data_IF_816581854933
#
_entry.id   IF_816581854933
#
_cell.length_a   1.000
_cell.length_b   1.000
_cell.length_c   1.000
_cell.angle_alpha   90.00
_cell.angle_beta   90.00
_cell.angle_gamma   90.00
#
_symmetry.space_group_name_H-M   'P 1'
#
loop_
_entity.id
_entity.type
_entity.pdbx_description
1 polymer ?
#
# COMPACT_ATOMS: atom_id res chain seq x y z
N UNK A 1 -10.87 -13.60 -15.45
CA UNK A 1 -10.66 -13.06 -13.53
C UNK A 1 -11.35 -11.38 -13.81
N UNK A 2 -10.41 -10.19 -14.56
CA UNK A 2 -10.88 -8.99 -14.66
C UNK A 2 -12.50 -9.03 -14.32
N UNK A 3 -13.27 -9.01 -15.83
CA UNK A 3 -14.48 -9.42 -16.00
C UNK A 3 -15.66 -9.91 -14.65
N UNK A 4 -14.74 -10.80 -14.35
CA UNK A 4 -15.78 -11.21 -13.05
C UNK A 4 -15.62 -10.61 -11.98
N UNK A 5 -14.37 -9.94 -11.53
CA UNK A 5 -13.77 -8.87 -10.60
C UNK A 5 -14.53 -7.66 -11.00
N UNK A 6 -15.07 -6.95 -11.91
CA UNK A 6 -16.22 -6.19 -12.13
C UNK A 6 -17.98 -6.36 -11.75
N UNK A 7 -17.81 -6.93 -12.24
CA UNK A 7 -19.28 -7.93 -12.04
C UNK A 7 -19.55 -8.49 -10.76
N UNK A 8 -18.64 -8.12 -9.68
CA UNK A 8 -18.54 -8.80 -8.00
C UNK A 8 -18.66 -7.38 -7.54
N UNK A 9 -18.02 -6.16 -7.98
CA UNK A 9 -18.23 -4.95 -7.29
C UNK A 9 -19.51 -4.16 -7.27
N UNK A 10 -19.82 -4.67 -8.89
CA UNK A 10 -21.67 -4.22 -9.56
C UNK A 10 -22.29 -5.19 -8.39
N UNK A 11 -22.07 -6.22 -8.34
CA UNK A 11 -23.09 -6.70 -7.64
C UNK A 11 -23.26 -6.43 -6.17
N UNK A 12 -22.01 -6.37 -5.57
CA UNK A 12 -21.92 -5.65 -4.44
C UNK A 12 -22.23 -3.81 -3.93
N UNK A 13 -22.73 -3.38 -4.99
CA UNK A 13 -22.72 -1.99 -4.90
C UNK A 13 -22.34 -1.13 -4.46
N UNK A 14 -20.35 -1.42 -4.43
CA UNK A 14 -19.60 -0.79 -3.98
C UNK A 14 -19.12 0.70 -4.51
N UNK A 15 -18.65 1.91 -4.03
CA UNK A 15 -18.26 3.12 -4.33
C UNK A 15 -16.79 2.85 -4.30
N UNK A 16 -16.50 2.67 -3.59
CA UNK A 16 -14.46 2.13 -3.32
C UNK A 16 -14.57 0.90 -3.18
N UNK A 17 -13.66 0.24 -4.08
CA UNK A 17 -12.84 -1.17 -4.01
C UNK A 17 -11.07 -0.99 -3.84
N UNK A 18 -10.72 -1.80 -2.97
CA UNK A 18 -9.45 -2.17 -3.00
C UNK A 18 -9.02 -3.64 -3.33
N UNK A 19 -7.92 -3.13 -4.24
CA UNK A 19 -7.67 -4.82 -5.37
C UNK A 19 -6.28 -5.26 -4.71
N UNK A 20 -6.39 -5.97 -4.30
CA UNK A 20 -5.09 -6.77 -4.22
C UNK A 20 -4.72 -8.08 -4.84
N UNK A 21 -3.50 -8.71 -5.24
CA UNK A 21 -3.28 -9.42 -5.62
C UNK A 21 -1.79 -10.34 -4.68
N UNK A 22 -1.27 -11.76 -5.36
CA UNK A 22 -0.30 -12.06 -4.98
C UNK A 22 0.92 -11.89 -6.04
N UNK A 23 1.89 -11.64 -5.75
CA UNK A 23 3.07 -11.56 -6.38
C UNK A 23 3.29 -12.86 -7.57
N UNK A 24 3.19 -12.21 -8.85
CA UNK A 24 3.17 -12.53 -10.23
C UNK A 24 4.47 -13.18 -10.65
N UNK A 25 5.64 -12.98 -10.37
CA UNK A 25 6.99 -12.98 -10.75
C UNK A 25 7.29 -14.90 -11.63
N UNK A 26 6.08 -15.40 -11.33
CA UNK A 26 6.22 -16.30 -12.87
C UNK A 26 5.76 -15.96 -14.26
N UNK A 27 4.70 -14.98 -14.40
CA UNK A 27 4.82 -13.59 -15.76
C UNK A 27 5.83 -13.57 -15.84
N UNK A 28 6.74 -13.86 -16.91
CA UNK A 28 7.94 -13.17 -17.16
C UNK A 28 8.05 -11.59 -17.63
N UNK A 29 6.90 -11.89 -18.61
CA UNK A 29 6.53 -10.37 -19.58
C UNK A 29 6.24 -9.64 -19.46
N UNK A 30 5.50 -9.36 -18.17
CA UNK A 30 4.65 -8.07 -17.79
C UNK A 30 4.51 -8.39 -16.25
N UNK A 31 4.63 -9.17 -15.38
CA UNK A 31 4.18 -9.23 -13.83
C UNK A 31 3.08 -9.53 -13.75
N UNK A 32 2.00 -9.97 -14.49
CA UNK A 32 0.59 -9.98 -14.04
C UNK A 32 0.31 -8.09 -14.44
N UNK A 33 1.37 -6.95 -14.86
CA UNK A 33 0.78 -5.68 -14.73
C UNK A 33 -0.77 -5.84 -15.92
N UNK A 34 -1.33 -6.55 -17.33
CA UNK A 34 -2.27 -6.85 -17.95
C UNK A 34 -3.42 -6.59 -17.32
N UNK A 35 -3.37 -8.04 -16.28
CA UNK A 35 -4.25 -7.93 -15.98
C UNK A 35 -5.00 -7.47 -14.92
N UNK A 36 -4.20 -6.12 -13.93
CA UNK A 36 -4.31 -5.27 -13.48
C UNK A 36 -5.02 -4.46 -13.79
N UNK A 37 -4.10 -3.62 -15.49
CA UNK A 37 -4.37 -2.73 -15.93
C UNK A 37 -6.31 -2.88 -16.74
N UNK A 38 -6.29 -4.40 -17.26
CA UNK A 38 -7.92 -4.52 -17.39
C UNK A 38 -8.74 -5.17 -16.41
N UNK A 39 -8.30 -4.91 -15.21
CA UNK A 39 -9.39 -5.35 -13.98
C UNK A 39 -9.84 -3.95 -13.61
N UNK A 40 -8.71 -3.02 -13.48
CA UNK A 40 -9.30 -1.35 -13.16
C UNK A 40 -10.34 -1.08 -14.54
N UNK A 41 -10.03 -1.22 -16.03
CA UNK A 41 -10.26 -0.68 -17.17
C UNK A 41 -12.09 -1.05 -16.83
N UNK A 42 -12.16 -2.61 -16.67
CA UNK A 42 -13.29 -3.36 -16.58
C UNK A 42 -14.23 -2.93 -15.63
N UNK A 43 -13.83 -2.26 -13.75
CA UNK A 43 -14.53 -1.62 -12.66
C UNK A 43 -15.06 -0.62 -13.33
N UNK A 44 -13.98 0.55 -13.99
CA UNK A 44 -14.71 1.81 -14.61
C UNK A 44 -15.42 1.62 -15.62
N UNK A 45 -15.39 0.53 -16.50
CA UNK A 45 -16.67 0.50 -17.68
C UNK A 45 -18.18 -0.37 -16.81
N UNK A 46 -17.67 -1.05 -15.90
CA UNK A 46 -19.39 -1.59 -15.18
C UNK A 46 -19.76 -0.79 -13.79
N UNK A 47 -19.05 0.44 -13.48
CA UNK A 47 -19.31 0.90 -12.48
C UNK A 47 -18.34 2.03 -12.49
N UNK A 48 -18.66 2.93 -13.36
CA UNK A 48 -17.97 4.71 -13.26
C UNK A 48 -18.03 5.72 -11.86
N UNK A 49 -19.09 5.19 -11.27
CA UNK A 49 -18.80 6.24 -10.13
C UNK A 49 -18.06 5.04 -8.76
N UNK A 50 -17.54 3.98 -8.93
CA UNK A 50 -16.93 3.23 -7.94
C UNK A 50 -15.44 3.49 -7.87
N UNK A 51 -14.62 4.36 -7.25
CA UNK A 51 -13.38 4.95 -7.37
C UNK A 51 -12.36 3.43 -7.05
N UNK A 52 -11.28 3.20 -7.69
CA UNK A 52 -10.36 1.97 -7.65
C UNK A 52 -9.35 2.60 -7.18
N UNK A 53 -8.63 2.03 -5.62
CA UNK A 53 -7.71 1.44 -5.46
C UNK A 53 -7.39 0.26 -5.34
N UNK A 54 -5.91 0.08 -5.89
CA UNK A 54 -5.09 -0.96 -5.87
C UNK A 54 -3.50 -0.81 -4.63
N UNK A 55 -3.41 -2.18 -4.61
CA UNK A 55 -2.13 -2.66 -3.41
C UNK A 55 -1.58 -3.40 -4.08
N UNK A 56 -0.62 -3.29 -5.20
CA UNK A 56 0.42 -3.69 -6.45
C UNK A 56 1.71 -4.07 -5.13
N UNK A 57 2.10 -5.49 -6.15
CA UNK A 57 3.60 -6.05 -5.77
C UNK A 57 4.30 -5.00 -6.77
N UNK A 58 5.68 -5.31 -6.36
CA UNK A 58 6.57 -4.48 -6.96
C UNK A 58 6.98 -4.07 -8.00
N UNK A 59 6.65 -5.66 -8.71
CA UNK A 59 6.52 -5.64 -10.65
C UNK A 59 8.17 -5.93 -10.48
N UNK A 60 8.52 -6.28 -10.00
CA UNK A 60 10.36 -6.63 -9.63
C UNK A 60 11.14 -5.07 -10.16
N UNK A 61 10.23 -3.58 -9.92
CA UNK A 61 10.83 -3.00 -10.30
C UNK A 61 10.52 -2.24 -11.97
N UNK A 62 9.88 -3.68 -12.97
CA UNK A 62 9.91 -3.45 -14.17
C UNK A 62 9.36 -2.18 -14.56
N UNK A 63 9.68 -0.96 -14.97
CA UNK A 63 9.08 0.18 -15.27
C UNK A 63 8.03 0.37 -16.08
N UNK A 64 8.23 -1.07 -17.52
CA UNK A 64 7.27 -1.02 -18.22
C UNK A 64 5.71 -1.81 -17.80
N UNK A 65 6.06 -2.57 -16.83
CA UNK A 65 4.57 -3.23 -16.15
C UNK A 65 3.72 -2.12 -14.88
N UNK A 66 4.71 -1.28 -14.41
CA UNK A 66 4.36 -0.39 -13.70
C UNK A 66 3.51 0.87 -14.56
N UNK A 67 4.15 1.56 -15.80
CA UNK A 67 3.30 2.23 -16.94
C UNK A 67 2.11 2.45 -17.07
N UNK A 68 2.22 0.33 -17.48
CA UNK A 68 0.86 0.01 -17.45
C UNK A 68 -0.08 -0.03 -16.89
N UNK A 69 0.13 -0.62 -15.48
CA UNK A 69 -0.80 0.13 -14.08
C UNK A 69 -1.44 1.25 -14.20
N UNK A 70 -0.35 2.31 -14.15
CA UNK A 70 -0.45 3.80 -14.03
C UNK A 70 -1.13 3.70 -15.59
N UNK A 71 -1.10 3.83 -16.60
CA UNK A 71 -1.84 4.31 -17.63
C UNK A 71 -3.46 3.80 -17.54
N UNK A 72 -3.56 3.20 -16.49
CA UNK A 72 -4.95 2.37 -16.14
C UNK A 72 -6.06 3.02 -15.38
N UNK A 73 -5.08 4.12 -14.67
CA UNK A 73 -6.04 5.40 -14.16
C UNK A 73 -6.54 5.06 -13.02
N UNK A 74 -5.96 3.92 -11.53
CA UNK A 74 -6.50 4.12 -10.61
C UNK A 74 -6.52 5.26 -9.75
N UNK A 75 -7.38 5.59 -9.27
CA UNK A 75 -7.80 6.83 -7.64
C UNK A 75 -6.56 6.97 -6.67
N UNK A 76 -6.27 5.79 -6.43
CA UNK A 76 -5.30 5.65 -5.57
C UNK A 76 -4.16 3.82 -5.64
N UNK A 77 -2.97 4.58 -5.84
CA UNK A 77 -1.98 3.72 -6.18
C UNK A 77 -1.25 3.29 -4.61
N UNK A 78 -1.46 1.85 -3.81
CA UNK A 78 -0.99 1.75 -3.12
C UNK A 78 0.41 0.61 -3.02
N UNK A 79 1.76 1.09 -2.52
CA UNK A 79 3.01 0.14 -2.22
C UNK A 79 3.03 -0.38 -1.08
N UNK A 80 2.97 -1.11 -0.37
CA UNK A 80 3.27 -1.03 1.37
C UNK A 80 4.55 -1.74 1.52
N UNK A 81 5.57 -0.75 2.03
CA UNK A 81 6.68 -1.03 2.84
C UNK A 81 7.04 -2.20 3.78
N UNK A 82 6.07 -2.40 4.46
CA UNK A 82 5.81 -3.27 5.23
C UNK A 82 6.57 -3.34 6.81
N UNK A 83 7.64 -2.57 6.86
CA UNK A 83 8.32 -2.16 7.76
C UNK A 83 9.53 -1.02 8.10
N UNK A 84 10.23 -0.87 8.70
CA UNK A 84 11.65 0.10 8.40
C UNK A 84 12.81 -0.93 8.10
N UNK A 85 13.38 -0.09 7.30
CA UNK A 85 14.50 -0.82 6.13
C UNK A 85 15.43 -1.93 7.08
N UNK A 86 15.85 -1.51 8.37
CA UNK A 86 16.45 -2.32 9.26
C UNK A 86 16.32 -3.35 9.14
N UNK A 87 14.37 -3.68 9.49
CA UNK A 87 14.25 -4.83 9.44
C UNK A 87 13.52 -5.49 8.10
N UNK A 88 13.62 -5.40 7.04
CA UNK A 88 12.51 -5.39 6.27
C UNK A 88 13.38 -6.78 5.71
N UNK A 89 14.60 -6.93 5.83
CA UNK A 89 15.51 -8.83 5.54
C UNK A 89 14.92 -9.39 6.36
N UNK A 90 14.91 -9.44 7.18
CA UNK A 90 14.10 -10.42 8.47
C UNK A 90 12.85 -10.65 7.70
N UNK A 91 11.95 -9.52 7.51
CA UNK A 91 10.29 -9.23 8.10
C UNK A 91 9.90 -10.46 6.08
N UNK A 92 10.78 -9.83 5.42
CA UNK A 92 10.53 -10.21 3.88
C UNK A 92 11.65 -10.37 2.95
N UNK A 93 12.65 -11.36 3.43
CA UNK A 93 14.26 -11.79 2.61
C UNK A 93 14.21 -11.75 1.27
N UNK A 94 13.14 -11.36 0.64
CA UNK A 94 12.75 -11.81 -1.08
C UNK A 94 12.62 -10.03 -1.25
N UNK A 95 12.14 -9.65 -1.18
CA UNK A 95 12.06 -7.93 -1.08
C UNK A 95 12.97 -6.96 -1.12
N UNK A 96 12.74 -5.66 -1.59
CA UNK A 96 13.94 -4.75 -1.77
C UNK A 96 13.02 -3.48 -1.03
N UNK A 97 14.28 -3.38 -0.36
CA UNK A 97 13.35 -2.13 0.54
C UNK A 97 13.83 -0.36 -0.80
N UNK A 98 14.90 -0.49 -0.97
CA UNK A 98 15.28 0.43 -2.19
C UNK A 98 14.34 0.30 -3.55
N UNK A 99 13.86 -0.90 -4.08
CA UNK A 99 12.52 -1.02 -4.92
C UNK A 99 11.65 -1.10 -4.46
N UNK A 100 11.01 -1.05 -3.48
CA UNK A 100 9.45 -0.22 -2.95
C UNK A 100 9.57 1.33 -2.75
N UNK A 101 10.50 1.66 -2.60
CA UNK A 101 10.40 3.34 -2.37
C UNK A 101 10.78 3.57 -4.29
N UNK A 102 11.63 2.75 -5.05
CA UNK A 102 11.23 3.28 -6.52
C UNK A 102 10.14 3.39 -6.89
N UNK A 103 9.47 1.98 -6.82
CA UNK A 103 7.98 1.78 -7.17
C UNK A 103 6.78 3.32 -6.97
N UNK A 104 6.83 3.64 -5.47
CA UNK A 104 6.18 4.60 -5.36
C UNK A 104 6.33 5.98 -5.67
N UNK A 105 7.82 6.06 -5.71
CA UNK A 105 8.61 7.12 -6.55
C UNK A 105 8.11 7.64 -7.80
N UNK A 106 7.96 6.75 -8.58
CA UNK A 106 7.47 6.51 -9.90
C UNK A 106 5.87 6.75 -10.16
N UNK A 107 4.79 6.11 -9.00
CA UNK A 107 3.65 6.65 -9.07
C UNK A 107 3.55 8.11 -8.94
N UNK A 108 4.25 8.71 -7.88
CA UNK A 108 3.96 9.91 -7.65
C UNK A 108 4.58 10.52 -8.96
N UNK A 109 5.69 10.22 -8.95
CA UNK A 109 6.21 11.10 -10.59
C UNK A 109 5.48 11.05 -11.73
N UNK A 110 4.08 10.18 -11.90
CA UNK A 110 3.64 10.03 -12.68
C UNK A 110 2.60 10.51 -12.66
N UNK A 111 2.14 11.27 -11.33
CA UNK A 111 0.99 12.21 -11.01
C UNK A 111 0.06 11.22 -10.24
N UNK A 112 0.36 9.81 -9.65
CA UNK A 112 -0.72 8.96 -8.97
C UNK A 112 -0.74 9.70 -7.79
N UNK A 113 -1.97 9.79 -7.33
CA UNK A 113 -1.75 9.74 -5.68
C UNK A 113 -1.11 8.28 -4.81
N UNK A 114 -0.51 8.44 -3.66
CA UNK A 114 0.15 7.29 -3.59
C UNK A 114 -0.34 7.26 -2.11
N UNK A 115 0.00 5.74 -1.65
CA UNK A 115 0.00 5.44 -0.01
C UNK A 115 0.80 4.26 0.28
N UNK A 116 1.13 3.83 1.50
CA UNK A 116 2.25 3.03 1.69
C UNK A 116 1.53 2.74 3.51
N UNK A 117 2.26 1.47 3.85
CA UNK A 117 1.94 1.24 5.08
C UNK A 117 2.92 0.20 5.71
N UNK A 118 3.29 0.70 6.87
CA UNK A 118 4.20 -0.20 7.69
C UNK A 118 3.29 -0.79 8.96
N UNK A 119 3.86 -1.92 9.42
CA UNK A 119 3.63 -2.77 10.69
C UNK A 119 4.73 -2.06 11.82
N UNK A 120 4.24 -1.85 13.06
CA UNK A 120 5.29 -1.71 13.85
C UNK A 120 5.48 -2.86 15.08
N UNK A 121 6.14 -3.44 16.02
CA UNK A 121 6.27 -4.39 16.84
C UNK A 121 7.14 -5.52 16.22
N UNK A 122 7.31 -5.36 15.34
CA UNK A 122 8.97 -6.08 14.98
C UNK A 122 10.40 -6.15 15.28
N UNK A 123 10.71 -5.10 16.44
CA UNK A 123 11.99 -4.92 17.05
C UNK A 123 12.63 -3.35 16.25
N UNK A 124 12.06 -2.46 15.73
CA UNK A 124 12.33 -1.15 15.45
C UNK A 124 12.21 -0.17 16.50
N UNK A 125 12.47 0.87 16.36
CA UNK A 125 12.48 1.96 17.29
C UNK A 125 11.67 2.87 16.86
N UNK A 126 10.69 3.59 17.32
CA UNK A 126 10.28 5.13 17.30
C UNK A 126 11.24 6.00 16.47
N UNK A 127 12.40 6.47 16.27
CA UNK A 127 12.61 6.86 15.50
C UNK A 127 12.89 6.37 14.34
N UNK A 128 13.26 5.60 13.71
CA UNK A 128 13.45 4.88 12.88
C UNK A 128 12.12 4.53 12.22
N UNK A 129 10.51 4.57 13.05
CA UNK A 129 9.25 4.94 12.15
C UNK A 129 9.23 6.11 11.54
N UNK A 130 9.75 7.01 12.57
CA UNK A 130 9.75 8.63 12.36
C UNK A 130 10.25 8.73 11.18
N UNK A 131 11.63 7.99 10.43
CA UNK A 131 12.44 8.41 9.71
C UNK A 131 11.82 7.96 8.74
N UNK A 132 11.52 6.56 8.37
CA UNK A 132 10.49 5.99 7.39
C UNK A 132 9.22 6.99 6.71
N UNK A 133 8.67 7.95 8.16
CA UNK A 133 7.59 8.23 7.79
C UNK A 133 8.25 9.54 6.75
N UNK A 134 9.29 10.35 7.20
CA UNK A 134 9.82 11.86 6.55
C UNK A 134 10.38 11.02 4.81
N UNK A 135 11.02 9.77 4.92
CA UNK A 135 11.17 9.33 3.73
C UNK A 135 9.88 9.47 2.44
N UNK A 136 9.04 8.17 3.33
CA UNK A 136 7.68 8.70 2.93
C UNK A 136 7.30 10.22 2.01
N UNK A 137 7.19 10.88 2.92
CA UNK A 137 6.66 12.12 3.03
C UNK A 137 7.66 13.10 1.53
N UNK A 138 8.80 12.90 1.58
CA UNK A 138 9.83 13.21 0.76
C UNK A 138 9.87 13.03 -0.51
N UNK A 139 9.63 11.65 -0.49
CA UNK A 139 8.59 11.45 -1.71
C UNK A 139 7.55 11.91 -2.64
N UNK A 140 6.86 12.59 -1.88
CA UNK A 140 5.80 13.23 -2.32
C UNK A 140 4.28 12.20 -1.74
N UNK A 141 4.61 10.66 -0.87
CA UNK A 141 3.23 9.91 -0.88
C UNK A 141 2.34 11.06 0.30
N UNK A 142 0.92 10.77 0.07
CA UNK A 142 0.02 11.23 0.53
C UNK A 142 -0.63 10.67 1.65
N UNK A 143 -0.60 9.71 1.79
CA UNK A 143 -1.49 8.27 3.21
C UNK A 143 -0.24 7.33 3.27
N UNK A 144 -0.49 7.90 4.62
CA UNK A 144 0.34 6.42 5.66
C UNK A 144 -0.11 5.79 6.37
N UNK A 145 0.16 4.31 6.43
CA UNK A 145 -0.72 3.75 7.63
C UNK A 145 0.03 2.92 8.71
N UNK A 146 -0.13 2.90 9.97
CA UNK A 146 0.54 2.06 10.92
C UNK A 146 -0.34 1.01 11.29
N UNK A 147 0.18 0.10 11.56
CA UNK A 147 -0.44 -1.27 12.46
C UNK A 147 0.45 -1.96 13.26
N UNK A 148 -0.26 -3.08 13.90
CA UNK A 148 0.41 -3.57 14.80
C UNK A 148 0.59 -4.95 14.36
N UNK A 149 1.80 -5.14 14.27
CA UNK A 149 2.18 -6.46 13.72
C UNK A 149 1.86 -7.99 14.58
N UNK A 150 1.04 -9.05 14.13
CA UNK A 150 0.37 -9.98 14.70
C UNK A 150 1.38 -11.25 13.69
N UNK A 151 1.92 -12.15 14.39
CA UNK A 151 2.49 -13.30 13.73
C UNK A 151 1.48 -14.32 13.27
N UNK A 152 1.56 -14.43 11.85
CA UNK A 152 0.30 -15.53 10.95
C UNK A 152 0.19 -16.81 11.62
N UNK A 153 1.79 -17.00 12.19
CA UNK A 153 2.23 -18.43 12.21
C UNK A 153 3.28 -18.68 13.10
N UNK A 154 4.12 -19.50 13.47
CA UNK A 154 5.06 -20.21 14.29
C UNK A 154 6.13 -20.17 13.52
N UNK A 155 6.12 -20.00 12.07
CA UNK A 155 7.45 -20.10 11.30
C UNK A 155 7.52 -18.28 11.14
N UNK A 156 6.97 -18.08 11.17
CA UNK A 156 7.05 -16.10 11.36
C UNK A 156 7.66 -15.44 12.25
N UNK A 157 8.22 -14.74 12.08
CA UNK A 157 8.78 -13.64 12.81
C UNK A 157 7.88 -13.59 14.04
N UNK A 158 8.59 -13.56 15.43
CA UNK A 158 7.51 -13.37 16.84
C UNK A 158 7.41 -11.76 17.10
N UNK A 159 6.49 -11.73 17.63
CA UNK A 159 6.42 -9.79 17.94
C UNK A 159 6.95 -9.72 19.28
N UNK A 160 7.73 -8.62 18.23
CA UNK A 160 8.94 -8.14 19.08
C UNK A 160 8.37 -7.16 20.70
N UNK A 161 7.23 -6.57 20.07
CA UNK A 161 6.61 -6.06 21.42
C UNK A 161 4.90 -5.81 20.72
N UNK A 162 4.09 -5.10 21.57
CA UNK A 162 2.76 -4.76 21.35
C UNK A 162 2.81 -3.05 21.42
N UNK A 163 2.82 -2.14 20.67
CA UNK A 163 2.78 -1.07 20.86
C UNK A 163 1.69 -0.70 21.53
N UNK A 164 1.63 0.81 22.37
CA UNK A 164 0.54 0.99 22.63
C UNK A 164 -0.39 1.86 22.59
N UNK A 165 -1.47 2.25 22.68
CA UNK A 165 -2.63 3.03 21.63
C UNK A 165 -2.28 4.26 21.63
N UNK A 166 -1.20 5.01 22.37
CA UNK A 166 -0.67 6.33 23.34
C UNK A 166 0.44 6.60 21.85
N UNK A 167 1.67 5.23 21.95
CA UNK A 167 2.53 5.36 20.60
C UNK A 167 1.73 5.62 19.34
N UNK A 168 0.80 4.52 19.06
CA UNK A 168 -0.17 4.89 17.62
C UNK A 168 -0.56 6.47 17.79
N UNK A 169 -0.86 6.71 18.85
CA UNK A 169 -1.91 8.69 18.16
C UNK A 169 -0.51 8.74 18.21
N UNK A 170 0.46 9.39 18.73
CA UNK A 170 2.16 10.18 18.64
C UNK A 170 2.27 9.56 17.13
N UNK A 171 2.21 8.59 16.74
CA UNK A 171 2.92 8.17 15.16
C UNK A 171 1.68 9.35 14.43
N UNK A 172 0.16 8.94 14.46
CA UNK A 172 -0.47 9.65 13.82
C UNK A 172 -0.43 11.15 14.09
N UNK A 173 -0.37 11.77 15.03
CA UNK A 173 0.22 13.30 14.98
C UNK A 173 1.53 13.96 14.50
N UNK A 174 2.59 12.88 14.84
CA UNK A 174 3.76 13.07 14.04
C UNK A 174 3.77 12.88 12.70
N UNK A 175 3.05 12.26 11.74
CA UNK A 175 2.57 12.05 10.53
C UNK A 175 1.76 12.93 9.66
N UNK A 176 1.40 13.97 10.36
CA UNK A 176 0.31 14.65 10.10
C UNK A 176 1.43 15.95 9.98
N UNK A 177 1.54 16.05 11.01
CA UNK A 177 3.11 17.42 11.38
C UNK A 177 4.08 17.36 10.45
N UNK A 178 4.60 15.88 9.66
CA UNK A 178 5.53 16.13 8.68
C UNK A 178 4.96 16.36 7.73
N UNK A 179 3.88 16.37 7.40
CA UNK A 179 2.87 16.87 6.12
C UNK A 179 2.15 15.86 5.24
N UNK A 180 1.98 14.47 5.63
CA UNK A 180 1.04 13.78 5.26
C UNK A 180 -0.44 13.98 4.78
N UNK A 181 -1.41 14.11 4.02
CA UNK A 181 -2.13 14.37 3.83
C UNK A 181 -3.51 13.37 4.80
N UNK A 182 -3.37 12.38 5.20
CA UNK A 182 -4.13 10.96 5.89
C UNK A 182 -3.06 10.02 6.63
N UNK A 183 -2.87 10.32 8.22
CA UNK A 183 -1.87 9.30 8.52
C UNK A 183 -3.40 7.95 9.49
N UNK A 184 -3.41 6.68 9.06
CA UNK A 184 -4.54 6.04 10.05
C UNK A 184 -3.62 5.36 11.15
N UNK A 185 -3.63 5.38 12.06
CA UNK A 185 -2.68 4.84 13.04
C UNK A 185 -3.79 3.81 14.26
N UNK A 186 -3.15 3.02 14.53
CA UNK A 186 -3.59 1.87 15.47
C UNK A 186 -3.38 0.28 15.50
N UNK A 187 -3.76 -0.32 16.55
CA UNK A 187 -3.45 -1.55 16.50
C UNK A 187 -4.02 -2.56 15.82
N UNK A 188 -5.38 -2.05 14.90
CA UNK A 188 -6.24 -3.03 14.43
C UNK A 188 -5.64 -2.29 13.07
N UNK A 189 -5.00 -1.48 12.40
CA UNK A 189 -5.23 -0.81 11.10
C UNK A 189 -4.30 -1.35 10.16
N UNK A 190 -4.85 -1.78 9.14
CA UNK A 190 -4.00 -2.12 7.95
C UNK A 190 -4.39 -1.24 6.70
N UNK A 191 -3.40 -1.65 5.37
CA UNK A 191 -3.71 -0.69 4.63
C UNK A 191 -4.67 -0.14 3.80
N UNK A 192 -6.17 -1.27 4.20
CA UNK A 192 -7.40 -0.99 3.56
C UNK A 192 -8.33 -0.75 4.51
N UNK A 193 -7.45 0.10 5.51
CA UNK A 193 -8.33 0.46 6.65
C UNK A 193 -9.32 1.41 6.42
N UNK A 194 -10.32 1.98 6.53
CA UNK A 194 -11.17 3.18 6.13
C UNK A 194 -10.77 3.70 4.69
N UNK A 195 -10.61 2.93 3.59
CA UNK A 195 -9.64 3.09 2.46
C UNK A 195 -10.91 4.11 1.68
N UNK A 196 -12.39 3.70 1.88
CA UNK A 196 -13.61 4.52 1.43
C UNK A 196 -13.90 5.95 2.03
N UNK A 197 -13.33 6.29 3.23
CA UNK A 197 -13.28 7.05 3.78
C UNK A 197 -11.94 8.52 3.42
N UNK A 198 -11.00 8.02 3.26
CA UNK A 198 -9.89 8.37 2.82
C UNK A 198 -9.87 8.77 1.34
N UNK A 199 -10.53 8.45 1.00
CA UNK A 199 -10.27 8.72 -0.72
C UNK A 199 -11.33 9.95 -0.77
N UNK A 200 -12.05 10.06 0.15
CA UNK A 200 -13.14 11.10 0.29
C UNK A 200 -13.00 12.84 0.89
N UNK A 201 -11.43 12.35 1.32
CA UNK A 201 -11.04 13.50 2.00
C UNK A 201 -9.86 13.75 0.80
N UNK A 202 -9.60 13.58 -0.14
CA UNK A 202 -8.23 13.98 -1.02
C UNK A 202 -9.02 14.65 -1.84
#
# INVERSE_FOLDING_TARGET
EPFRTALTVKKMRLRHVVITSVDRDDLKNDYGAEIWAETIFQIHSFVPDCTVEILTPDFRGYYPALKKVFDSKPELFSHNLECVERVSRKVRPQSNWQRSLSVLQHAVDYGLRTKTSIMVGLGETKKEVLETMQQAVDLGIEIFTVGQYLQPTQSHLPVARYVSDNEFLDYKEAGLEIGFKIVESGPLVRSSYHADDQIKRL
#
